data_IF_148458540535
#
_entry.id   IF_148458540535
#
_cell.length_a   1.000
_cell.length_b   1.000
_cell.length_c   1.000
_cell.angle_alpha   90.00
_cell.angle_beta   90.00
_cell.angle_gamma   90.00
#
_symmetry.space_group_name_H-M   'P 1'
#
loop_
_entity.id
_entity.type
_entity.pdbx_description
1 polymer ?
#
# COMPACT_ATOMS: atom_id res chain seq x y z
N UNK A 1 9.67 6.93 -5.68
CA UNK A 1 8.09 6.52 -6.20
C UNK A 1 8.24 5.18 -6.62
N UNK A 2 7.39 3.96 -5.96
CA UNK A 2 7.63 2.77 -6.37
C UNK A 2 5.68 2.58 -6.92
N UNK A 3 5.54 2.08 -7.73
CA UNK A 3 4.47 1.71 -7.62
C UNK A 3 4.40 -0.14 -7.85
N UNK A 4 3.92 -0.63 -7.02
CA UNK A 4 3.53 -2.48 -7.24
C UNK A 4 2.04 -2.98 -7.52
N UNK A 5 1.66 -3.08 -8.67
CA UNK A 5 0.86 -3.47 -9.24
C UNK A 5 -0.01 -5.03 -8.31
N UNK A 6 -0.79 -5.45 -7.76
CA UNK A 6 -1.14 -6.56 -7.35
C UNK A 6 -3.10 -6.57 -7.63
N UNK A 7 -2.97 -7.57 -7.49
CA UNK A 7 -4.32 -8.37 -7.87
C UNK A 7 -5.03 -7.73 -6.22
N UNK A 8 -5.22 -7.65 -5.39
CA UNK A 8 -5.90 -7.58 -4.35
C UNK A 8 -5.04 -6.45 -3.05
N UNK A 9 -5.51 -4.88 -3.24
CA UNK A 9 -4.55 -4.47 -2.35
C UNK A 9 -5.13 -4.12 -0.94
N UNK A 10 -6.20 -4.44 -0.70
CA UNK A 10 -6.58 -5.24 0.68
C UNK A 10 -6.22 -6.06 1.47
N UNK A 11 -5.85 -7.13 0.47
CA UNK A 11 -5.44 -8.15 1.12
C UNK A 11 -3.69 -8.02 1.23
N UNK A 12 -3.14 -7.02 0.07
CA UNK A 12 -1.50 -6.97 0.63
C UNK A 12 -1.68 -5.76 1.72
N UNK A 13 -2.62 -4.91 2.28
CA UNK A 13 -2.48 -4.14 3.70
C UNK A 13 -2.57 -4.94 4.99
N UNK A 14 -3.40 -5.91 4.52
CA UNK A 14 -4.30 -6.89 5.84
C UNK A 14 -2.43 -7.48 6.30
N UNK A 15 -1.99 -8.10 5.41
CA UNK A 15 -0.57 -8.43 5.38
C UNK A 15 0.76 -7.65 6.09
N UNK A 16 0.82 -6.70 5.20
CA UNK A 16 1.53 -4.85 5.92
C UNK A 16 1.04 -5.17 7.20
N UNK A 17 -0.27 -5.02 7.88
CA UNK A 17 -0.17 -4.41 9.29
C UNK A 17 -0.13 -5.92 9.98
N UNK A 18 -0.61 -6.84 9.50
CA UNK A 18 -0.24 -8.24 10.41
C UNK A 18 1.46 -8.76 10.34
N UNK A 19 2.06 -7.68 9.89
CA UNK A 19 3.49 -8.10 9.32
C UNK A 19 4.30 -6.88 10.53
N UNK A 20 3.49 -6.07 11.21
CA UNK A 20 3.83 -5.37 12.33
C UNK A 20 4.82 -4.50 11.08
N UNK A 21 4.61 -3.61 9.97
CA UNK A 21 6.02 -2.79 9.47
C UNK A 21 6.07 -1.66 10.19
N UNK A 22 5.24 -0.80 10.87
CA UNK A 22 5.10 0.55 11.73
C UNK A 22 6.09 -0.34 12.65
N UNK A 23 6.00 -0.76 13.76
CA UNK A 23 6.91 -1.42 15.06
C UNK A 23 8.18 -1.70 14.53
N UNK A 24 8.33 -2.59 13.50
CA UNK A 24 9.01 -3.81 13.51
C UNK A 24 10.30 -2.69 12.68
N UNK A 25 10.19 -2.29 11.53
CA UNK A 25 11.03 -1.47 10.91
C UNK A 25 10.63 0.03 10.75
N UNK A 26 9.57 0.56 11.26
CA UNK A 26 9.91 2.17 11.10
C UNK A 26 8.50 2.59 10.24
N UNK A 27 8.25 1.80 9.39
CA UNK A 27 7.33 2.03 8.25
C UNK A 27 6.31 2.96 8.43
N UNK A 28 5.86 3.46 7.51
CA UNK A 28 4.53 4.47 7.61
C UNK A 28 3.81 3.82 6.43
N UNK A 29 2.33 2.82 7.11
CA UNK A 29 1.13 2.45 5.91
C UNK A 29 0.26 3.06 6.35
N UNK A 30 -0.40 3.20 4.83
CA UNK A 30 -1.90 4.04 5.01
C UNK A 30 -2.67 2.62 4.55
N UNK A 31 -4.35 3.32 5.04
CA UNK A 31 -4.97 2.30 4.75
C UNK A 31 -4.91 2.60 3.37
N UNK A 32 -5.82 1.15 2.69
CA UNK A 32 -6.17 0.93 1.48
C UNK A 32 -7.21 2.24 1.04
N UNK A 33 -7.19 2.85 -0.41
CA UNK A 33 -8.39 3.87 -0.48
C UNK A 33 -8.51 3.49 -2.05
N UNK A 34 -9.76 4.18 -2.19
CA UNK A 34 -9.99 4.05 -3.82
C UNK A 34 -9.80 5.42 -4.32
N UNK A 35 -9.12 5.92 -5.59
CA UNK A 35 -8.52 6.94 -5.79
C UNK A 35 -9.04 7.64 -6.95
N UNK A 36 -8.90 9.11 -7.41
CA UNK A 36 -9.42 9.27 -8.54
C UNK A 36 -9.26 9.10 -9.96
N UNK A 37 -8.38 8.25 -10.00
CA UNK A 37 -7.52 7.85 -11.30
C UNK A 37 -7.78 6.07 -11.57
N UNK A 38 -8.60 5.61 -10.58
CA UNK A 38 -9.35 4.80 -10.90
C UNK A 38 -8.53 3.34 -10.10
N UNK A 39 -8.23 3.64 -9.46
CA UNK A 39 -7.17 2.42 -8.19
C UNK A 39 -7.85 2.38 -7.54
N UNK A 40 -7.37 1.15 -6.53
CA UNK A 40 -7.76 1.08 -5.43
C UNK A 40 -5.68 1.04 -4.56
N UNK A 41 -5.77 1.63 -3.96
CA UNK A 41 -3.66 1.78 -3.11
C UNK A 41 -3.76 1.63 -1.74
N UNK A 42 -2.56 1.06 -1.39
CA UNK A 42 -1.68 1.35 -0.21
C UNK A 42 -1.10 2.22 -0.44
N UNK A 43 -0.43 2.97 0.50
CA UNK A 43 0.73 4.41 0.73
C UNK A 43 1.48 3.21 1.54
N UNK A 44 2.71 3.59 1.26
CA UNK A 44 3.71 2.84 2.44
C UNK A 44 5.10 3.56 2.02
N UNK A 45 5.45 4.08 3.15
CA UNK A 45 6.51 5.09 3.30
C UNK A 45 7.61 4.03 4.15
N UNK A 46 8.64 3.52 3.50
CA UNK A 46 9.93 2.68 3.79
C UNK A 46 10.98 3.44 4.75
N UNK A 47 11.61 3.11 5.30
CA UNK A 47 12.79 3.92 6.13
C UNK A 47 13.99 4.28 5.36
N UNK A 48 13.74 4.04 4.23
CA UNK A 48 14.76 5.00 2.99
C UNK A 48 13.91 6.26 2.72
N UNK A 49 12.92 6.31 2.93
CA UNK A 49 11.84 7.68 2.27
C UNK A 49 11.34 7.18 1.11
N UNK A 50 11.02 6.17 0.45
CA UNK A 50 10.59 5.82 -0.53
C UNK A 50 9.02 5.39 -0.34
N UNK A 51 8.50 6.34 -1.04
CA UNK A 51 6.87 5.91 -1.02
C UNK A 51 6.98 4.86 -2.49
N UNK A 52 6.24 3.88 -1.70
CA UNK A 52 5.47 2.81 -2.33
C UNK A 52 4.29 3.25 -2.36
N UNK A 53 3.07 2.89 -3.85
CA UNK A 53 1.96 2.46 -3.79
C UNK A 53 1.44 1.14 -4.46
N UNK A 54 0.77 0.17 -3.72
CA UNK A 54 0.63 -0.82 -3.41
C UNK A 54 -0.87 -1.05 -3.95
N UNK A 55 -1.29 -1.47 -5.02
CA UNK A 55 -2.51 -1.30 -5.86
C UNK A 55 -2.98 -1.89 -7.26
N UNK A 56 -4.33 -1.92 -7.11
CA UNK A 56 -4.77 -2.30 -8.59
C UNK A 56 -5.91 -1.53 -9.08
N UNK A 57 -5.98 -2.09 -10.07
CA UNK A 57 -7.43 -1.18 -10.80
C UNK A 57 -8.97 -1.60 -10.16
N UNK A 58 -9.50 -0.50 -10.11
CA UNK A 58 -10.85 -0.52 -9.75
C UNK A 58 -11.92 -0.97 -10.57
N UNK A 59 -12.67 -1.99 -10.18
CA UNK A 59 -13.99 -2.46 -11.17
C UNK A 59 -14.39 -1.24 -12.40
N UNK A 60 -14.05 -1.54 -13.23
CA UNK A 60 -15.06 -0.64 -14.17
C UNK A 60 -16.67 -0.38 -14.32
#
# INVERSE_FOLDING_TARGET
MLHLWVEDADAWWRRLDAADLAGRYGARVGVPEDRPWGMRDVSLHDPGGVLWRIGHALPG
#
